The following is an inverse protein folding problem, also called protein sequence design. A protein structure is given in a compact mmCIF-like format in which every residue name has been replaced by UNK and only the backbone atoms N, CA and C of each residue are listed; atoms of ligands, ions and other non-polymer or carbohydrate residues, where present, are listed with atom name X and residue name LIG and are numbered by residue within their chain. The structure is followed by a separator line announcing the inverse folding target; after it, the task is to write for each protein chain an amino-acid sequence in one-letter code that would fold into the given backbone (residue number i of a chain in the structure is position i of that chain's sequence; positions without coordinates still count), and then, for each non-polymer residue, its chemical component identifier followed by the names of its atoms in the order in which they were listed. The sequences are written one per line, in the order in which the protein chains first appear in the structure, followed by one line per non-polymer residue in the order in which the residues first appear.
data_IF_872445069524
#
_entry.id   IF_872445069524
#
_cell.length_a   1.000
_cell.length_b   1.000
_cell.length_c   1.000
_cell.angle_alpha   90.00
_cell.angle_beta   90.00
_cell.angle_gamma   90.00
#
_symmetry.space_group_name_H-M   'P 1'
#
loop_
_entity.id
_entity.type
_entity.pdbx_description
1 polymer ?
#
# COMPACT_ATOMS: atom_id res chain seq x y z
N UNK A 1 3.48 24.17 22.81
CA UNK A 1 3.02 24.65 21.99
C UNK A 1 4.03 24.01 20.10
N UNK A 2 3.32 23.07 20.11
CA UNK A 2 4.00 22.35 19.24
C UNK A 2 3.53 22.76 17.59
N UNK A 3 4.77 23.67 17.64
CA UNK A 3 4.47 24.08 15.89
C UNK A 3 5.00 23.24 14.89
N UNK A 4 5.88 22.10 15.13
CA UNK A 4 6.61 21.17 14.28
C UNK A 4 5.64 20.07 13.61
N UNK A 5 4.42 19.76 14.50
CA UNK A 5 3.45 18.58 13.79
C UNK A 5 2.53 19.41 12.76
N UNK A 6 2.19 21.08 13.06
CA UNK A 6 1.56 21.79 12.32
C UNK A 6 1.91 21.91 11.06
N UNK A 7 3.60 22.16 10.58
CA UNK A 7 4.31 22.17 9.69
C UNK A 7 4.89 20.86 9.13
N UNK A 8 4.59 19.94 9.60
CA UNK A 8 4.91 18.81 9.22
C UNK A 8 3.64 18.07 8.56
N UNK A 9 2.36 18.38 9.22
CA UNK A 9 1.06 17.83 8.18
C UNK A 9 0.56 19.03 7.08
N UNK A 10 1.51 20.17 7.17
CA UNK A 10 1.58 20.71 5.63
C UNK A 10 2.05 20.74 4.59
N UNK A 11 3.59 19.78 5.11
CA UNK A 11 4.65 19.49 4.18
C UNK A 11 3.99 18.11 3.43
N UNK A 12 3.47 17.35 4.50
CA UNK A 12 2.81 16.19 4.03
C UNK A 12 1.63 15.87 2.88
N UNK A 13 0.97 17.44 3.41
CA UNK A 13 -0.35 17.56 2.96
C UNK A 13 0.30 18.18 1.22
N UNK A 14 0.75 19.40 0.95
CA UNK A 14 2.02 19.70 0.59
C UNK A 14 2.56 18.52 -0.71
N UNK A 15 3.39 17.77 -0.22
CA UNK A 15 3.93 16.62 -1.15
C UNK A 15 2.68 15.99 -2.15
N UNK A 16 1.59 15.51 -1.18
CA UNK A 16 0.10 14.95 -1.37
C UNK A 16 -0.40 15.78 -2.56
N UNK A 17 0.15 17.43 -2.59
CA UNK A 17 -1.00 18.14 -3.91
C UNK A 17 -0.06 18.11 -5.09
N UNK A 18 1.68 17.66 -4.71
CA UNK A 18 2.36 18.15 -5.53
C UNK A 18 2.48 16.87 -6.18
N UNK A 19 2.05 15.80 -5.89
CA UNK A 19 2.22 14.34 -6.34
C UNK A 19 0.68 14.29 -6.95
N UNK A 20 -0.13 14.69 -6.74
CA UNK A 20 -1.59 14.73 -7.05
C UNK A 20 -1.31 16.08 -8.33
N UNK A 21 -0.71 16.73 -9.28
CA UNK A 21 0.00 17.71 -9.75
C UNK A 21 0.44 17.06 -11.24
N UNK A 22 1.69 16.43 -10.41
CA UNK A 22 2.43 15.38 -11.94
C UNK A 22 1.05 14.53 -12.11
N UNK A 23 0.59 13.36 -11.58
CA UNK A 23 -0.23 13.00 -11.85
C UNK A 23 -1.61 13.53 -12.78
N UNK A 24 -1.53 14.90 -13.06
CA UNK A 24 -2.55 15.52 -13.90
C UNK A 24 -1.71 16.22 -15.10
N UNK A 25 -0.49 15.64 -15.26
CA UNK A 25 0.02 16.46 -16.27
C UNK A 25 -0.28 15.66 -17.90
N UNK A 26 -0.56 16.38 -19.03
CA UNK A 26 -0.81 15.74 -20.12
C UNK A 26 -0.21 14.48 -20.35
N UNK A 27 1.27 15.11 -20.70
CA UNK A 27 1.91 14.50 -21.43
C UNK A 27 2.34 13.41 -20.95
N UNK A 28 2.10 13.01 -19.19
CA UNK A 28 2.45 11.50 -18.78
C UNK A 28 1.07 11.40 -19.12
N UNK A 29 0.08 11.41 -18.78
CA UNK A 29 -1.20 10.96 -19.46
C UNK A 29 -1.31 10.40 -20.74
N UNK A 30 -0.86 11.27 -21.91
CA UNK A 30 -0.33 10.68 -23.21
C UNK A 30 0.04 9.66 -22.98
N UNK A 31 1.45 8.91 -22.61
CA UNK A 31 2.45 7.92 -22.06
C UNK A 31 1.30 6.90 -21.90
N UNK A 32 0.27 7.13 -20.65
CA UNK A 32 -0.29 6.51 -19.64
C UNK A 32 -1.35 5.82 -20.80
N UNK A 33 -1.88 6.71 -21.64
CA UNK A 33 -2.56 5.95 -22.89
C UNK A 33 -2.03 5.00 -24.03
N UNK A 34 -0.76 5.56 -23.95
CA UNK A 34 -0.21 4.69 -25.20
C UNK A 34 0.17 3.33 -24.72
N UNK A 35 -0.10 3.33 -23.29
CA UNK A 35 0.26 1.54 -22.63
C UNK A 35 -1.11 0.46 -22.19
N UNK A 36 -1.87 1.47 -22.50
CA UNK A 36 -3.51 0.81 -21.73
C UNK A 36 -3.93 0.08 -23.43
N UNK A 37 -4.39 -0.51 -22.69
CA UNK A 37 -4.91 -1.57 -24.33
C UNK A 37 -5.65 -0.51 -24.72
N UNK A 38 -6.29 -0.77 -25.68
CA UNK A 38 -7.26 -0.04 -26.74
C UNK A 38 -8.64 -0.60 -26.46
N UNK A 39 -9.18 -1.84 -26.10
CA UNK A 39 -10.30 -2.28 -25.54
C UNK A 39 -10.89 -1.66 -24.14
N UNK A 40 -10.12 -0.62 -23.17
CA UNK A 40 -10.51 -0.06 -22.46
C UNK A 40 -10.96 1.70 -23.11
N UNK A 41 -10.01 1.99 -24.27
CA UNK A 41 -10.29 3.06 -25.31
C UNK A 41 -11.72 3.58 -25.62
N UNK A 42 -11.94 2.32 -26.29
CA UNK A 42 -12.88 2.23 -27.19
C UNK A 42 -14.77 2.40 -26.24
N UNK A 43 -14.03 1.90 -25.35
CA UNK A 43 -16.05 1.75 -24.85
C UNK A 43 -16.27 3.10 -24.14
N UNK A 44 -17.05 4.18 -24.43
CA UNK A 44 -17.72 4.99 -23.98
C UNK A 44 -17.11 4.89 -21.94
N UNK A 45 -17.09 6.11 -21.76
CA UNK A 45 -17.10 6.11 -20.42
C UNK A 45 -18.12 6.57 -19.64
N UNK A 46 -19.56 6.29 -20.52
CA UNK A 46 -20.45 5.86 -19.90
C UNK A 46 -21.16 4.22 -19.08
N UNK A 47 -20.10 3.57 -19.55
CA UNK A 47 -19.93 2.00 -19.31
C UNK A 47 -18.88 1.76 -18.71
N UNK A 48 -18.68 2.52 -17.22
CA UNK A 48 -17.69 2.12 -16.31
C UNK A 48 -18.31 1.57 -15.59
N UNK A 49 -18.23 0.14 -15.90
CA UNK A 49 -19.29 -1.00 -14.69
C UNK A 49 -18.25 -1.36 -13.73
N UNK A 50 -18.44 -1.71 -12.33
CA UNK A 50 -17.47 -2.72 -11.68
C UNK A 50 -16.77 -3.82 -12.33
N UNK A 51 -16.92 -4.76 -13.17
CA UNK A 51 -16.61 -5.23 -14.25
C UNK A 51 -15.48 -4.90 -14.96
N UNK A 52 -15.83 -3.97 -15.52
CA UNK A 52 -14.51 -2.81 -16.63
C UNK A 52 -13.02 -2.55 -15.51
N UNK A 53 -13.79 -2.53 -13.98
CA UNK A 53 -12.99 -1.56 -13.31
C UNK A 53 -12.11 -3.40 -12.56
N UNK A 54 -12.70 -4.04 -12.52
CA UNK A 54 -12.44 -5.39 -12.09
C UNK A 54 -11.33 -5.91 -13.32
N UNK A 55 -11.49 -6.39 -14.58
CA UNK A 55 -10.35 -6.53 -15.70
C UNK A 55 -9.77 -5.50 -16.11
N UNK A 56 -9.41 -4.05 -15.27
CA UNK A 56 -8.42 -3.23 -15.52
C UNK A 56 -7.57 -3.31 -14.06
N UNK A 57 -8.11 -3.61 -13.28
CA UNK A 57 -6.53 -3.87 -12.33
C UNK A 57 -6.55 -5.38 -12.21
N UNK A 58 -7.39 -6.48 -12.39
CA UNK A 58 -6.56 -7.41 -13.30
C UNK A 58 -5.40 -7.12 -14.40
N UNK A 59 -5.85 -6.69 -15.30
CA UNK A 59 -4.64 -6.44 -16.04
C UNK A 59 -3.64 -5.68 -15.92
N UNK A 60 -3.68 -4.57 -14.96
CA UNK A 60 -2.30 -3.70 -14.47
C UNK A 60 -1.51 -4.89 -13.44
N UNK A 61 -2.83 -5.47 -12.57
CA UNK A 61 -1.58 -6.63 -11.64
C UNK A 61 -0.75 -7.51 -12.35
N UNK A 62 -1.32 -7.59 -13.55
CA UNK A 62 -0.53 -9.06 -14.28
C UNK A 62 0.95 -8.02 -15.54
N UNK A 63 0.57 -6.59 -15.31
CA UNK A 63 1.65 -6.36 -16.30
C UNK A 63 2.63 -5.62 -15.46
N UNK A 64 2.04 -5.17 -14.48
CA UNK A 64 2.67 -3.91 -13.89
C UNK A 64 3.66 -4.97 -12.29
N UNK A 65 5.34 -4.86 -12.59
CA UNK A 65 5.92 -5.67 -11.38
C UNK A 65 6.60 -4.47 -10.48
N UNK A 66 6.61 -5.39 -9.40
CA UNK A 66 7.30 -4.58 -8.23
C UNK A 66 8.56 -4.76 -8.05
N UNK A 67 9.89 -3.84 -8.37
CA UNK A 67 11.10 -3.72 -8.68
C UNK A 67 12.13 -2.99 -7.84
N UNK A 68 12.50 -3.63 -6.82
CA UNK A 68 13.23 -2.22 -5.79
C UNK A 68 14.55 -2.20 -6.20
N UNK A 69 15.15 -2.74 -7.61
CA UNK A 69 16.52 -2.68 -7.63
C UNK A 69 16.28 -1.30 -8.80
N UNK A 70 15.22 -0.56 -8.72
CA UNK A 70 15.42 0.77 -9.66
C UNK A 70 15.53 1.79 -8.73
N UNK A 71 16.46 2.73 -9.51
CA UNK A 71 17.39 3.89 -8.88
C UNK A 71 16.14 5.09 -8.75
N UNK A 72 16.49 6.00 -7.22
CA UNK A 72 15.51 7.17 -7.48
C UNK A 72 16.34 8.22 -8.83
N UNK A 73 15.50 8.95 -9.28
CA UNK A 73 15.97 9.93 -10.16
C UNK A 73 15.34 11.30 -9.47
N UNK A 74 16.10 12.69 -9.74
CA UNK A 74 15.68 13.73 -8.52
C UNK A 74 14.21 14.42 -9.59
N UNK A 75 14.03 13.60 -10.89
CA UNK A 75 12.62 14.31 -11.79
C UNK A 75 12.00 12.82 -11.43
N UNK A 76 10.99 13.20 -10.21
CA UNK A 76 9.83 12.36 -10.99
C UNK A 76 8.62 11.99 -11.78
N UNK A 77 9.20 12.87 -13.33
CA UNK A 77 8.41 13.27 -14.46
C UNK A 77 9.08 11.87 -15.34
N UNK A 78 10.65 12.27 -14.93
CA UNK A 78 12.02 11.21 -15.87
C UNK A 78 11.31 9.60 -15.47
N UNK A 79 11.06 9.84 -13.80
CA UNK A 79 11.06 8.11 -13.00
C UNK A 79 9.65 7.66 -13.37
N UNK A 80 9.08 8.21 -13.67
CA UNK A 80 7.27 7.77 -14.17
C UNK A 80 7.38 7.25 -15.17
N UNK A 81 7.97 8.21 -16.58
CA UNK A 81 8.28 7.62 -17.75
C UNK A 81 9.15 6.51 -18.35
N UNK A 82 10.17 6.60 -16.84
CA UNK A 82 10.83 5.31 -17.17
C UNK A 82 10.27 4.20 -16.46
N UNK A 83 9.01 4.32 -15.45
CA UNK A 83 8.70 2.97 -14.79
C UNK A 83 7.32 2.81 -15.99
N UNK A 84 7.18 3.59 -16.74
CA UNK A 84 6.18 3.29 -17.83
C UNK A 84 6.75 2.11 -18.79
N UNK A 85 7.72 2.52 -19.36
CA UNK A 85 8.68 1.64 -20.04
C UNK A 85 8.92 0.69 -19.80
N UNK A 86 9.42 0.40 -18.61
CA UNK A 86 9.70 -0.75 -17.69
C UNK A 86 8.49 -1.79 -17.57
N UNK A 87 7.44 -1.24 -17.34
CA UNK A 87 6.06 -1.56 -16.52
C UNK A 87 6.30 -1.95 -15.22
N UNK A 88 7.58 -1.61 -14.63
CA UNK A 88 7.68 -1.37 -13.06
C UNK A 88 8.02 -1.03 -12.25
N UNK A 89 7.27 -0.89 -11.16
CA UNK A 89 7.37 0.10 -10.09
C UNK A 89 8.31 -0.32 -8.90
N UNK A 90 9.05 1.15 -8.04
CA UNK A 90 9.58 0.57 -7.09
C UNK A 90 9.45 -0.14 -6.11
N UNK A 91 8.09 0.65 -5.63
CA UNK A 91 7.16 0.47 -4.45
C UNK A 91 6.16 0.55 -4.58
N UNK A 92 5.61 -0.17 -3.89
CA UNK A 92 3.32 0.02 -3.80
C UNK A 92 3.12 1.54 -4.13
N UNK A 93 3.87 1.73 -3.37
CA UNK A 93 3.34 3.86 -3.11
C UNK A 93 3.50 4.42 -4.86
N UNK A 94 4.66 3.80 -5.61
CA UNK A 94 4.71 4.24 -6.96
C UNK A 94 3.80 3.37 -7.90
N UNK A 95 3.49 2.28 -7.41
CA UNK A 95 2.32 1.29 -7.96
C UNK A 95 1.34 1.85 -8.06
N UNK A 96 0.26 2.68 -6.90
CA UNK A 96 -0.93 3.19 -6.75
C UNK A 96 -0.76 4.08 -7.63
N UNK A 97 0.33 4.84 -7.58
CA UNK A 97 0.62 6.39 -8.48
C UNK A 97 0.22 6.12 -9.83
N UNK A 98 0.70 5.10 -10.41
CA UNK A 98 0.70 4.90 -11.83
C UNK A 98 -0.31 4.04 -12.19
N UNK A 99 -1.09 3.46 -11.17
CA UNK A 99 -2.48 2.96 -11.27
C UNK A 99 -3.16 4.19 -11.88
N UNK A 100 -3.49 5.58 -10.77
CA UNK A 100 -3.68 6.68 -10.82
C UNK A 100 -3.86 7.30 -11.72
N UNK A 101 -2.42 7.08 -12.20
CA UNK A 101 -2.29 7.84 -14.06
C UNK A 101 -3.19 7.12 -15.15
N UNK A 102 -3.00 5.56 -14.85
CA UNK A 102 -4.15 5.31 -15.83
C UNK A 102 -5.42 5.68 -15.61
N UNK A 103 -5.62 5.58 -14.72
CA UNK A 103 -7.51 5.76 -14.36
C UNK A 103 -7.85 7.68 -14.97
N UNK A 104 -6.78 8.05 -14.45
CA UNK A 104 -6.85 9.51 -15.05
C UNK A 104 -6.80 9.67 -16.50
N UNK A 105 -5.73 8.97 -17.26
CA UNK A 105 -5.44 8.98 -18.67
C UNK A 105 -6.92 8.73 -19.21
N UNK A 106 -7.78 7.93 -18.78
CA UNK A 106 -8.88 7.53 -19.32
C UNK A 106 -10.39 8.27 -19.15
N UNK A 107 -9.69 9.48 -18.38
CA UNK A 107 -10.76 10.53 -17.61
C UNK A 107 -11.62 10.02 -16.81
N UNK A 108 -11.27 9.23 -15.93
CA UNK A 108 -12.15 8.47 -14.43
C UNK A 108 -12.00 9.26 -13.44
N UNK A 109 -13.20 9.82 -12.86
CA UNK A 109 -13.28 10.79 -11.70
C UNK A 109 -12.61 9.86 -10.26
N UNK A 110 -11.35 9.77 -10.38
CA UNK A 110 -10.14 9.58 -9.38
C UNK A 110 -9.73 10.35 -8.54
N UNK A 111 -9.76 10.15 -7.43
CA UNK A 111 -9.28 10.57 -6.32
C UNK A 111 -7.94 10.61 -5.82
N UNK A 112 -6.44 10.86 -5.43
CA UNK A 112 -6.02 10.27 -4.53
C UNK A 112 -6.10 10.73 -3.10
N UNK A 113 -6.00 9.63 -2.45
CA UNK A 113 -6.48 9.60 -0.44
C UNK A 113 -4.68 8.96 -0.35
N UNK A 114 -4.87 9.78 0.72
CA UNK A 114 -3.29 9.39 1.50
C UNK A 114 -3.27 9.83 2.93
N UNK A 115 -3.13 8.49 3.72
CA UNK A 115 -3.43 8.29 4.80
C UNK A 115 -1.65 9.02 5.50
N UNK A 116 -2.30 10.50 6.12
CA UNK A 116 -1.38 11.08 6.38
C UNK A 116 -0.83 10.79 7.80
N UNK A 117 -0.50 10.11 8.58
CA UNK A 117 -0.29 9.52 9.71
C UNK A 117 1.20 10.38 10.17
N UNK A 118 0.44 11.32 11.12
CA UNK A 118 1.45 12.26 11.64
C UNK A 118 2.19 11.58 13.08
N UNK A 119 3.31 11.71 13.01
CA UNK A 119 3.82 11.45 14.38
C UNK A 119 3.16 11.35 15.92
N UNK A 120 2.90 10.50 16.48
CA UNK A 120 1.55 10.85 17.26
C UNK A 120 3.05 11.41 18.66
N UNK A 121 2.37 12.58 18.80
CA UNK A 121 2.99 13.01 20.37
C UNK A 121 1.82 12.92 21.40
N UNK A 122 2.27 11.84 22.14
CA UNK A 122 1.83 11.52 22.96
C UNK A 122 2.83 11.96 24.18
N UNK A 123 1.74 13.73 24.54
CA UNK A 123 2.48 14.00 25.55
C UNK A 123 2.77 13.85 26.49
N UNK A 124 3.76 13.01 27.00
CA UNK A 124 4.09 12.43 28.49
C UNK A 124 3.81 13.69 29.47
N UNK A 125 2.41 13.80 29.95
CA UNK A 125 1.96 14.92 31.31
C UNK A 125 1.33 14.02 31.98
N UNK A 126 1.78 13.10 33.04
CA UNK A 126 1.43 12.91 34.04
C UNK A 126 1.47 11.10 34.63
N UNK A 127 2.39 11.13 35.30
CA UNK A 127 2.28 10.16 36.18
C UNK A 127 1.36 9.47 36.74
N UNK A 128 0.73 8.03 36.55
CA UNK A 128 -0.70 7.86 37.41
C UNK A 128 -0.64 6.53 36.90
N UNK A 129 -0.31 5.52 37.46
CA UNK A 129 -0.11 3.82 37.42
C UNK A 129 -1.46 2.92 36.94
N UNK A 130 -1.47 2.72 35.65
CA UNK A 130 -2.03 1.13 35.41
C UNK A 130 -1.92 0.32 34.11
N UNK A 131 -1.64 -0.97 34.97
CA UNK A 131 -1.30 -1.97 34.28
C UNK A 131 -2.61 -2.30 33.43
N UNK A 132 -1.98 -2.61 31.42
CA UNK A 132 -2.47 -3.90 30.92
C UNK A 132 -1.71 -4.20 29.57
N UNK A 133 -0.51 -5.07 30.22
CA UNK A 133 -0.12 -5.83 28.89
C UNK A 133 -0.96 -6.65 28.33
N UNK A 134 -1.17 -6.75 27.25
CA UNK A 134 -1.70 -7.90 26.20
C UNK A 134 -0.30 -8.32 25.75
N UNK A 135 0.13 -9.79 26.24
CA UNK A 135 1.10 -10.48 25.48
C UNK A 135 0.29 -11.20 24.41
N UNK A 136 0.76 -11.13 23.01
CA UNK A 136 -0.03 -12.09 22.71
C UNK A 136 2.10 -12.66 22.21
N UNK A 137 2.00 -13.68 22.99
CA UNK A 137 3.23 -14.96 23.09
C UNK A 137 2.81 -15.71 21.70
N UNK A 138 3.64 -15.66 20.75
CA UNK A 138 3.93 -17.37 19.76
C UNK A 138 3.95 -18.62 20.57
N UNK A 139 2.91 -19.25 19.88
CA UNK A 139 2.80 -20.64 20.14
C UNK A 139 4.06 -20.74 19.59
N UNK A 140 5.24 -21.45 20.23
CA UNK A 140 5.99 -22.69 20.20
C UNK A 140 5.94 -23.74 20.87
N UNK A 141 5.34 -24.73 20.58
CA UNK A 141 5.74 -26.12 21.82
C UNK A 141 6.70 -26.30 22.03
N UNK A 142 6.72 -26.54 23.55
CA UNK A 142 7.42 -27.70 24.07
C UNK A 142 7.22 -28.22 25.54
N UNK A 143 6.33 -29.48 25.86
CA UNK A 143 5.79 -29.70 27.00
C UNK A 143 7.58 -30.47 27.66
N UNK A 144 7.23 -29.77 28.78
CA UNK A 144 7.88 -30.87 30.00
C UNK A 144 6.92 -31.59 30.96
N UNK A 145 6.98 -33.19 30.53
CA UNK A 145 6.24 -34.23 31.77
C UNK A 145 6.69 -34.16 33.24
N UNK A 146 6.04 -34.29 33.93
CA UNK A 146 6.85 -34.53 35.76
C UNK A 146 5.52 -35.16 35.98
N UNK A 147 5.59 -36.38 35.99
CA UNK A 147 5.68 -37.64 37.38
C UNK A 147 4.84 -37.23 38.08
N UNK A 148 3.33 -37.52 38.40
CA UNK A 148 3.13 -38.15 40.02
C UNK A 148 2.27 -39.61 39.67
N UNK A 149 2.87 -40.88 40.06
CA UNK A 149 2.19 -41.25 40.85
C UNK A 149 0.82 -42.16 40.65
N UNK A 150 1.27 -43.39 40.38
CA UNK A 150 0.24 -44.69 40.47
C UNK A 150 -1.17 -44.81 40.93
N UNK A 151 -1.79 -45.69 40.22
CA UNK A 151 -2.68 -47.06 40.80
C UNK A 151 -2.50 -48.48 39.50
N UNK A 152 -3.11 -49.07 40.56
CA UNK A 152 -2.30 -50.65 39.66
C UNK A 152 -3.83 -51.37 39.99
N UNK A 153 -3.46 -52.74 39.09
CA UNK A 153 -4.30 -53.54 39.04
C UNK A 153 -3.84 -53.94 37.45
N UNK A 154 -3.83 -55.52 36.81
CA UNK A 154 -3.67 -56.87 37.80
C UNK A 154 -3.70 -57.31 36.69
N UNK A 155 -3.22 -59.18 36.80
CA UNK A 155 -2.37 -60.16 36.48
C UNK A 155 -3.15 -60.87 34.92
N UNK A 156 -3.00 -61.44 34.93
CA UNK A 156 -3.15 -63.33 34.17
C UNK A 156 -2.56 -63.46 32.85
N UNK A 157 -1.60 -64.38 33.00
CA UNK A 157 -1.35 -65.56 32.61
C UNK A 157 -1.69 -66.07 30.74
N UNK A 158 -0.67 -66.27 30.33
CA UNK A 158 0.00 -68.02 30.36
C UNK A 158 1.27 -67.56 29.34
#
# INVERSE_FOLDING_TARGET
MSFSQQVHLLCLLANGFHRNRICLQPDLQAVGLSIIPIRFTKDPVDRINRLFLSNLVNWFSATFTINNQLSDSEDWRVTLERRFAVYAARDEAELVQIFLLILRALHLMCRLVLSLQPIPLKESSGKGKSSKKSSVLVASGTLPDSAKRTRQCTRADT
#
